data_IF_343000643945
#
_entry.id   IF_343000643945
#
_cell.length_a   1.000
_cell.length_b   1.000
_cell.length_c   1.000
_cell.angle_alpha   90.00
_cell.angle_beta   90.00
_cell.angle_gamma   90.00
#
_symmetry.space_group_name_H-M   'P 1'
#
loop_
_entity.id
_entity.type
_entity.pdbx_description
1 polymer ?
#
# COMPACT_ATOMS: atom_id res chain seq x y z
N UNK A 1 -40.36 -23.62 -27.16
CA UNK A 1 -39.31 -23.07 -27.16
C UNK A 1 -38.71 -22.97 -26.37
N UNK A 2 -37.65 -22.92 -25.23
CA UNK A 2 -37.62 -22.61 -23.77
C UNK A 2 -36.14 -22.24 -24.20
N UNK A 3 -35.63 -21.04 -24.01
CA UNK A 3 -34.71 -20.42 -24.04
C UNK A 3 -33.40 -20.39 -22.36
N UNK A 4 -32.58 -21.35 -23.00
CA UNK A 4 -31.89 -22.20 -21.62
C UNK A 4 -30.55 -20.71 -21.18
N UNK A 5 -31.34 -20.17 -19.76
CA UNK A 5 -30.37 -19.22 -19.21
C UNK A 5 -29.12 -19.69 -18.92
N UNK A 6 -27.71 -19.87 -19.51
CA UNK A 6 -26.92 -19.77 -19.44
C UNK A 6 -26.62 -19.10 -17.42
N UNK A 7 -26.60 -19.84 -16.91
CA UNK A 7 -26.00 -19.45 -14.94
C UNK A 7 -24.72 -19.20 -15.68
N UNK A 8 -24.12 -17.80 -15.90
CA UNK A 8 -22.72 -17.07 -15.70
C UNK A 8 -21.86 -17.72 -14.34
N UNK A 9 -20.95 -18.59 -13.94
CA UNK A 9 -20.76 -19.23 -13.03
C UNK A 9 -19.89 -18.26 -12.42
N UNK A 10 -20.21 -17.20 -11.64
CA UNK A 10 -19.54 -16.53 -10.64
C UNK A 10 -18.27 -17.16 -9.93
N UNK A 11 -16.92 -17.32 -10.54
CA UNK A 11 -16.12 -17.28 -10.39
C UNK A 11 -16.04 -17.53 -8.68
N UNK A 12 -16.02 -17.99 -7.66
CA UNK A 12 -15.64 -17.79 -6.40
C UNK A 12 -15.07 -16.66 -6.23
N UNK A 13 -14.92 -15.22 -5.66
CA UNK A 13 -13.95 -14.74 -5.08
C UNK A 13 -13.27 -15.50 -4.07
N UNK A 14 -12.31 -16.27 -4.08
CA UNK A 14 -11.57 -16.81 -2.84
C UNK A 14 -11.30 -15.45 -1.82
N UNK A 15 -11.90 -15.86 -1.08
CA UNK A 15 -11.71 -15.02 0.11
C UNK A 15 -10.42 -15.30 0.83
N UNK A 16 -9.76 -13.86 0.40
CA UNK A 16 -8.21 -13.42 0.83
C UNK A 16 -8.78 -14.12 2.34
N UNK A 17 -6.99 -14.66 3.05
CA UNK A 17 -7.53 -15.02 4.06
C UNK A 17 -7.14 -13.77 5.09
N UNK A 18 -8.59 -13.47 5.93
CA UNK A 18 -8.74 -12.38 6.97
C UNK A 18 -7.60 -12.00 8.08
N UNK A 19 -7.22 -13.64 7.91
CA UNK A 19 -5.73 -13.46 9.22
C UNK A 19 -4.42 -14.03 8.64
N UNK A 20 -3.81 -13.41 7.33
CA UNK A 20 -2.51 -13.18 6.94
C UNK A 20 -2.23 -11.75 8.00
N UNK A 21 -0.82 -12.19 8.53
CA UNK A 21 -0.59 -10.47 9.09
C UNK A 21 -0.46 -9.64 8.39
N UNK A 22 -1.11 -8.59 9.18
CA UNK A 22 -1.54 -7.31 8.48
C UNK A 22 -0.37 -6.86 7.56
N UNK A 23 -0.39 -6.51 6.20
CA UNK A 23 0.97 -6.00 5.84
C UNK A 23 1.71 -4.61 6.28
N UNK A 24 2.69 -4.50 6.34
CA UNK A 24 3.61 -4.14 7.12
C UNK A 24 3.95 -2.55 6.57
N UNK A 25 3.68 -2.53 5.24
CA UNK A 25 3.90 -1.47 5.00
C UNK A 25 1.87 -0.69 4.74
N UNK A 26 0.73 -1.14 4.91
CA UNK A 26 -0.28 -0.89 4.96
C UNK A 26 -0.57 -0.48 6.36
N UNK A 27 -0.06 -0.97 7.55
CA UNK A 27 0.25 -0.80 8.68
C UNK A 27 1.06 0.61 9.28
N UNK A 28 2.33 0.74 8.75
CA UNK A 28 2.75 1.59 9.04
C UNK A 28 2.11 3.41 8.34
N UNK A 29 1.36 2.71 7.41
CA UNK A 29 0.53 4.42 6.59
C UNK A 29 -0.27 4.20 7.95
N UNK A 30 -1.02 3.22 7.97
CA UNK A 30 -2.55 3.74 8.64
C UNK A 30 -2.00 4.62 10.38
N UNK A 31 -0.59 3.98 10.69
CA UNK A 31 -0.31 4.60 11.90
C UNK A 31 0.08 6.03 11.59
N UNK A 32 0.60 5.88 10.69
CA UNK A 32 1.13 7.55 9.91
C UNK A 32 0.28 8.27 9.91
N UNK A 33 -1.19 7.95 8.77
CA UNK A 33 -2.32 9.46 8.79
C UNK A 33 -3.17 8.90 10.49
N UNK A 34 -3.19 7.86 11.29
CA UNK A 34 -3.80 8.11 12.35
C UNK A 34 -3.32 9.63 13.36
N UNK A 35 -1.77 9.55 12.95
CA UNK A 35 -0.74 10.72 13.60
C UNK A 35 -0.79 11.79 13.36
N UNK A 36 -0.78 11.72 12.34
CA UNK A 36 -1.04 13.40 11.81
C UNK A 36 -2.40 13.54 11.62
N UNK A 37 -3.79 13.01 11.60
CA UNK A 37 -4.54 13.25 11.81
C UNK A 37 -4.83 13.80 13.56
N UNK A 38 -4.41 13.17 14.59
CA UNK A 38 -3.93 13.69 15.53
C UNK A 38 -3.92 15.08 15.80
N UNK A 39 -2.12 15.44 15.34
CA UNK A 39 -1.21 16.85 14.93
C UNK A 39 -2.09 17.74 14.27
N UNK A 40 -2.93 17.29 13.02
CA UNK A 40 -3.58 18.53 12.07
C UNK A 40 -5.07 18.69 13.63
N UNK A 41 -5.56 17.61 14.30
CA UNK A 41 -6.76 18.10 15.10
C UNK A 41 -6.20 18.99 16.47
N UNK A 42 -5.29 18.53 16.99
CA UNK A 42 -4.89 18.99 18.24
C UNK A 42 -3.93 20.74 18.36
N UNK A 43 -3.74 20.62 17.00
CA UNK A 43 -2.52 21.85 17.13
C UNK A 43 -0.86 21.52 17.83
N UNK A 44 -1.11 20.34 17.83
CA UNK A 44 -0.30 20.00 18.68
C UNK A 44 1.49 20.88 18.37
N UNK A 45 1.94 21.22 19.06
CA UNK A 45 3.41 22.17 19.34
C UNK A 45 4.11 20.94 19.09
N UNK A 46 4.15 20.01 19.19
CA UNK A 46 5.65 18.54 18.91
C UNK A 46 4.69 17.55 18.62
N UNK A 47 4.59 17.12 17.11
CA UNK A 47 4.57 16.67 16.03
C UNK A 47 5.42 15.20 16.07
N UNK A 48 6.20 15.11 16.99
CA UNK A 48 7.26 13.95 17.11
C UNK A 48 7.14 12.49 16.60
N UNK A 49 5.68 11.80 16.95
CA UNK A 49 5.44 10.55 16.75
C UNK A 49 5.34 10.72 15.25
N UNK A 50 4.08 11.74 14.61
CA UNK A 50 3.77 11.68 13.33
C UNK A 50 5.32 11.99 12.58
N UNK A 51 6.03 12.64 12.75
CA UNK A 51 7.77 13.06 12.11
C UNK A 51 8.32 11.91 12.01
N UNK A 52 8.16 11.41 12.92
CA UNK A 52 9.27 9.78 13.46
C UNK A 52 8.36 8.82 12.06
N UNK A 53 7.18 8.63 12.27
CA UNK A 53 6.16 7.73 11.17
C UNK A 53 6.60 8.20 9.68
N UNK A 54 6.78 9.38 9.20
CA UNK A 54 7.48 10.08 8.19
C UNK A 54 8.42 9.65 7.94
N UNK A 55 9.80 9.74 8.62
CA UNK A 55 11.28 10.11 8.45
C UNK A 55 11.31 8.18 8.48
N UNK A 56 10.62 7.35 8.97
CA UNK A 56 10.38 5.65 8.46
C UNK A 56 9.77 5.64 7.10
N UNK A 57 9.01 6.20 6.68
CA UNK A 57 8.68 6.06 5.50
C UNK A 57 9.31 6.70 4.46
N UNK A 58 10.15 7.62 4.64
CA UNK A 58 11.08 8.49 4.07
C UNK A 58 12.97 7.67 3.95
N UNK A 59 12.66 7.00 4.77
CA UNK A 59 14.40 6.59 4.61
C UNK A 59 14.02 4.91 4.22
N UNK A 60 13.32 4.19 5.42
CA UNK A 60 13.18 2.46 5.18
C UNK A 60 11.97 1.84 5.29
N UNK A 61 11.16 2.40 3.99
CA UNK A 61 9.63 1.97 3.92
C UNK A 61 10.09 0.61 4.23
N UNK A 62 8.91 -0.24 4.85
CA UNK A 62 9.08 -1.96 4.68
C UNK A 62 8.14 -2.21 3.53
N UNK A 63 8.96 -3.17 2.59
CA UNK A 63 8.36 -3.55 1.57
C UNK A 63 6.61 -4.05 1.54
N UNK A 64 5.92 -3.83 0.44
CA UNK A 64 4.57 -4.63 1.04
C UNK A 64 4.97 -6.38 0.64
N UNK A 65 4.04 -6.92 1.35
CA UNK A 65 3.42 -7.96 1.36
C UNK A 65 2.49 -8.65 0.37
N UNK A 66 2.04 -7.26 -0.01
CA UNK A 66 0.25 -7.74 -0.65
C UNK A 66 -0.40 -6.87 -1.16
N UNK A 67 -1.31 -7.26 -2.52
CA UNK A 67 -1.71 -5.97 -3.11
C UNK A 67 -2.66 -5.04 -2.34
N UNK A 68 -2.97 -5.28 -1.14
CA UNK A 68 -3.75 -4.13 -0.39
C UNK A 68 -2.47 -3.38 0.77
N UNK A 69 -1.33 -3.72 0.57
CA UNK A 69 -0.05 -2.80 1.07
C UNK A 69 0.16 -1.71 -0.29
N UNK A 70 0.38 -2.27 -1.66
CA UNK A 70 0.43 -1.87 -2.79
C UNK A 70 -0.32 -0.92 -2.72
N UNK A 71 -1.45 -0.55 -3.13
CA UNK A 71 -3.02 0.31 -2.86
C UNK A 71 -3.23 1.08 -2.20
N UNK A 72 -2.66 0.97 -0.35
CA UNK A 72 -2.15 1.99 -0.04
C UNK A 72 -1.00 2.91 -0.07
N UNK A 73 -0.03 2.42 -0.04
CA UNK A 73 1.05 3.11 -0.48
C UNK A 73 0.75 3.92 -1.95
N UNK A 74 0.25 3.36 -2.92
CA UNK A 74 -0.09 4.27 -3.84
C UNK A 74 -1.14 5.52 -3.51
N UNK A 75 -2.12 5.24 -2.95
CA UNK A 75 -2.76 6.17 -2.12
C UNK A 75 -2.09 7.33 -1.39
N UNK A 76 -1.23 6.88 -0.94
CA UNK A 76 -0.74 7.84 0.10
C UNK A 76 0.23 8.46 -0.81
N UNK A 77 1.18 8.41 -1.57
CA UNK A 77 2.12 9.16 -2.40
C UNK A 77 1.13 10.01 -2.93
N UNK A 78 -0.24 9.61 -4.00
CA UNK A 78 -1.01 10.59 -4.89
C UNK A 78 -1.47 11.35 -3.88
N UNK A 79 -1.70 11.45 -2.33
CA UNK A 79 -2.20 12.23 -1.66
C UNK A 79 -1.02 13.06 -1.15
N UNK A 80 0.29 12.67 -0.96
CA UNK A 80 1.05 13.26 -0.50
C UNK A 80 1.82 14.34 -1.87
N UNK A 81 2.06 13.54 -2.89
CA UNK A 81 2.13 14.55 -4.10
C UNK A 81 1.35 16.02 -4.53
N UNK A 82 -0.15 15.72 -3.84
CA UNK A 82 -1.24 16.81 -4.63
C UNK A 82 -1.02 17.79 -3.33
N UNK A 83 -0.46 17.58 -2.33
CA UNK A 83 -0.06 18.80 -1.30
C UNK A 83 1.57 19.10 -1.29
N UNK A 84 2.17 19.34 -2.58
CA UNK A 84 3.87 19.36 -2.17
C UNK A 84 4.29 18.70 -1.51
N UNK A 85 4.03 17.66 -1.09
CA UNK A 85 4.45 16.61 -0.26
C UNK A 85 6.41 16.19 -0.67
N UNK A 86 6.77 15.34 0.44
CA UNK A 86 7.74 14.81 0.70
C UNK A 86 8.25 14.29 -0.68
N UNK A 87 9.13 14.92 -1.54
CA UNK A 87 9.50 14.10 -2.91
C UNK A 87 10.56 12.68 -1.90
N UNK A 88 11.23 12.78 -1.19
CA UNK A 88 11.95 11.82 -0.45
C UNK A 88 10.77 10.51 -0.26
N UNK A 89 9.74 10.74 0.71
CA UNK A 89 8.47 9.89 0.88
C UNK A 89 7.85 9.36 -0.12
N UNK A 90 7.91 10.08 -0.96
CA UNK A 90 7.13 9.50 -2.69
C UNK A 90 8.22 8.48 -3.35
N UNK A 91 9.60 9.05 -3.22
CA UNK A 91 10.50 8.24 -3.96
C UNK A 91 10.63 7.17 -3.17
N UNK A 92 10.66 6.67 -1.88
CA UNK A 92 10.81 5.38 -1.33
C UNK A 92 9.97 4.91 -0.99
N UNK A 93 8.61 5.43 -1.15
CA UNK A 93 7.35 4.27 -0.73
C UNK A 93 7.26 3.73 -2.30
N UNK A 94 7.12 4.66 -3.17
CA UNK A 94 7.32 3.85 -4.75
C UNK A 94 8.63 3.32 -4.99
N UNK A 95 9.65 3.05 -4.81
CA UNK A 95 10.66 2.04 -4.75
C UNK A 95 10.60 0.90 -3.87
N UNK A 96 9.83 0.79 -2.40
CA UNK A 96 9.14 -0.31 -2.16
C UNK A 96 8.09 -1.13 -3.05
N UNK A 97 7.23 -0.43 -3.41
CA UNK A 97 6.34 -0.84 -4.64
C UNK A 97 6.86 -1.38 -5.53
N UNK A 98 7.39 -0.85 -6.29
CA UNK A 98 8.00 -1.13 -7.65
C UNK A 98 9.24 -2.54 -7.15
N UNK A 99 10.15 -3.10 -5.86
CA UNK A 99 10.92 -3.99 -5.62
C UNK A 99 9.42 -5.04 -5.49
N UNK A 100 8.45 -4.61 -4.97
CA UNK A 100 7.24 -6.10 -4.98
C UNK A 100 6.82 -6.29 -6.30
N UNK A 101 6.34 -5.41 -6.99
CA UNK A 101 5.88 -5.50 -8.29
C UNK A 101 6.92 -6.23 -9.16
N UNK A 102 8.11 -6.00 -9.31
CA UNK A 102 9.39 -6.88 -10.08
C UNK A 102 9.50 -8.24 -9.47
N UNK A 103 9.21 -8.38 -8.47
CA UNK A 103 9.12 -9.96 -7.81
C UNK A 103 7.92 -10.65 -7.85
N UNK A 104 6.88 -9.81 -8.46
CA UNK A 104 5.40 -10.57 -8.98
C UNK A 104 5.74 -10.98 -10.63
N UNK A 105 6.13 -9.94 -11.51
CA UNK A 105 6.46 -10.46 -12.68
C UNK A 105 7.38 -11.14 -12.91
N UNK A 106 7.65 -12.37 -13.63
CA UNK A 106 8.32 -13.78 -13.32
C UNK A 106 9.77 -12.82 -15.36
N UNK A 107 10.80 -13.21 -15.10
CA UNK A 107 11.54 -12.24 -16.03
C UNK A 107 11.21 -13.15 -17.29
N UNK A 108 11.16 -12.04 -18.53
CA UNK A 108 10.33 -12.13 -19.55
C UNK A 108 11.70 -13.68 -20.24
N UNK A 109 11.41 -14.81 -20.14
CA UNK A 109 11.87 -15.95 -20.21
C UNK A 109 11.76 -16.85 -19.62
N UNK A 110 11.20 -16.98 -18.29
CA UNK A 110 10.98 -18.46 -17.29
C UNK A 110 10.17 -19.43 -18.25
N UNK A 111 9.13 -19.22 -18.89
CA UNK A 111 8.56 -20.34 -19.56
C UNK A 111 9.33 -20.81 -20.97
N UNK A 112 9.97 -21.80 -20.44
CA UNK A 112 10.29 -22.78 -21.17
C UNK A 112 11.39 -23.43 -20.70
N UNK A 113 10.91 -25.23 -19.53
CA UNK A 113 11.88 -25.91 -19.68
C UNK A 113 11.07 -27.51 -19.32
#
# INVERSE_FOLDING_TARGET
MAALAAAVPVAASEALPLNAAPDPLAALIAEYRREEEIFNATDAADGGRWQALRRLLETSPPAPTSLQGVLEANRLVIEEAEWDGCADLVSAVLGAVNEFIAGLIPPAGAAKA
#
